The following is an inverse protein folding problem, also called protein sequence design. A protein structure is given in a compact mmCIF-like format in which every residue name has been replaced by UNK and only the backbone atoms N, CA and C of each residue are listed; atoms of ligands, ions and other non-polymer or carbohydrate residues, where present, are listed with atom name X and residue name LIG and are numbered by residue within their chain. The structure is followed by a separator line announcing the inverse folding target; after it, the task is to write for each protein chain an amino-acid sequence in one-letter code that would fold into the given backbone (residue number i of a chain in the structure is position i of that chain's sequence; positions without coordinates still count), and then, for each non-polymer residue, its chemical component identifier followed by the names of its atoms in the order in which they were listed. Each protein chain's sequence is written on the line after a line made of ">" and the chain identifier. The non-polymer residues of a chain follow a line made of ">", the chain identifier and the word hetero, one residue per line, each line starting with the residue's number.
data_IF_430639680613
#
_entry.id   IF_430639680613
#
_cell.length_a   1.000
_cell.length_b   1.000
_cell.length_c   1.000
_cell.angle_alpha   90.00
_cell.angle_beta   90.00
_cell.angle_gamma   90.00
#
_symmetry.space_group_name_H-M   'P 1'
#
loop_
_entity.id
_entity.type
_entity.pdbx_description
1 polymer ?
#
# COMPACT_ATOMS: atom_id res chain seq x y z
N UNK A 1 8.61 1.55 12.66
CA UNK A 1 8.89 2.11 10.92
C UNK A 1 8.04 2.59 10.58
N UNK A 2 8.01 4.09 9.69
CA UNK A 2 7.34 4.41 8.05
C UNK A 2 7.99 4.16 6.92
N UNK A 3 7.16 2.93 6.49
CA UNK A 3 7.39 2.31 4.55
C UNK A 3 6.29 3.42 4.11
N UNK A 4 6.79 3.78 2.49
CA UNK A 4 5.75 4.55 1.55
C UNK A 4 6.44 3.25 0.20
N UNK A 5 5.46 2.90 -0.02
CA UNK A 5 5.10 1.92 -1.44
C UNK A 5 4.31 2.45 -2.02
N UNK A 6 5.23 3.07 -3.20
CA UNK A 6 4.67 3.77 -4.27
C UNK A 6 4.20 2.64 -5.71
N UNK A 7 3.42 2.32 -6.09
CA UNK A 7 2.75 1.27 -6.63
C UNK A 7 2.17 0.21 -5.42
N UNK A 8 0.46 0.02 -6.16
CA UNK A 8 -0.17 -0.95 -5.50
C UNK A 8 -0.45 -2.22 -6.19
N UNK A 9 -0.02 -2.09 -7.14
CA UNK A 9 -0.05 -3.58 -8.20
C UNK A 9 0.35 -4.69 -7.87
N UNK A 10 0.53 -5.97 -8.28
CA UNK A 10 0.69 -6.75 -7.76
C UNK A 10 2.23 -6.97 -6.61
N UNK A 11 2.91 -6.57 -7.05
CA UNK A 11 4.55 -6.07 -6.17
C UNK A 11 4.29 -5.79 -4.99
N UNK A 12 3.63 -4.45 -5.17
CA UNK A 12 3.50 -3.41 -4.10
C UNK A 12 2.43 -4.05 -3.16
N UNK A 13 1.50 -4.62 -3.59
CA UNK A 13 0.39 -5.34 -2.45
C UNK A 13 1.47 -6.30 -1.22
N UNK A 14 1.88 -7.41 -2.32
CA UNK A 14 1.99 -8.46 -1.88
C UNK A 14 3.71 -8.06 -0.51
N UNK A 15 4.27 -6.62 -1.18
CA UNK A 15 5.41 -6.20 -0.01
C UNK A 15 4.80 -5.98 1.06
N UNK A 16 3.40 -4.70 0.75
CA UNK A 16 2.51 -4.36 2.10
C UNK A 16 2.11 -5.60 2.60
N UNK A 17 1.80 -6.21 2.49
CA UNK A 17 1.10 -7.83 2.80
C UNK A 17 2.51 -8.51 3.57
N UNK A 18 3.40 -8.51 3.12
CA UNK A 18 4.76 -9.73 4.04
C UNK A 18 4.90 -8.16 4.90
N UNK A 19 5.52 -6.99 5.10
CA UNK A 19 5.22 -5.86 6.15
C UNK A 19 4.14 -5.71 6.96
N UNK A 20 3.10 -5.60 6.04
CA UNK A 20 1.90 -5.33 7.77
C UNK A 20 1.66 -5.86 8.92
N UNK A 21 2.40 -7.67 8.38
CA UNK A 21 2.59 -8.73 9.81
C UNK A 21 3.15 -8.45 10.72
N UNK A 22 4.66 -7.12 10.57
CA UNK A 22 5.53 -6.51 11.34
C UNK A 22 4.72 -5.65 12.09
N UNK A 23 3.90 -4.69 12.15
CA UNK A 23 2.68 -4.21 12.98
C UNK A 23 3.59 -2.60 12.40
N UNK A 24 4.18 -2.27 11.49
CA UNK A 24 4.77 -1.30 11.10
C UNK A 24 3.99 -0.61 10.30
N UNK A 25 3.91 0.91 10.05
CA UNK A 25 3.00 1.92 9.90
C UNK A 25 3.12 2.28 8.48
N UNK A 26 2.73 1.84 7.28
CA UNK A 26 2.69 1.57 5.94
C UNK A 26 2.11 2.29 5.34
N UNK A 27 2.44 3.47 3.89
CA UNK A 27 1.68 4.25 3.28
C UNK A 27 1.71 3.46 1.53
N UNK A 28 0.47 3.12 1.01
CA UNK A 28 0.77 2.47 -0.23
C UNK A 28 0.21 4.04 -0.88
N UNK A 29 0.92 4.41 -2.33
CA UNK A 29 0.71 5.34 -3.31
C UNK A 29 0.32 4.97 -4.08
N UNK A 30 -0.80 4.81 -5.00
CA UNK A 30 -0.89 4.60 -6.87
C UNK A 30 -2.49 5.31 -7.15
N UNK A 31 -2.07 5.96 -8.27
CA UNK A 31 -3.02 6.49 -9.63
C UNK A 31 -4.46 5.81 -9.61
N UNK A 32 -4.42 4.70 -9.72
CA UNK A 32 -5.40 3.76 -9.38
C UNK A 32 -6.31 3.78 -7.91
N UNK A 33 -7.57 3.75 -7.86
CA UNK A 33 -8.40 4.10 -6.58
C UNK A 33 -9.01 2.81 -6.64
N UNK A 34 -9.04 1.87 -7.57
CA UNK A 34 -9.74 0.44 -7.41
C UNK A 34 -8.90 -0.47 -6.85
N UNK A 35 -6.99 -0.27 -7.03
CA UNK A 35 -6.39 -0.65 -6.07
C UNK A 35 -5.83 -0.49 -4.73
N UNK A 36 -5.97 0.89 -4.25
CA UNK A 36 -5.84 1.22 -3.30
C UNK A 36 -7.10 0.67 -2.39
N UNK A 37 -7.79 0.37 -2.71
CA UNK A 37 -9.48 0.47 -2.22
C UNK A 37 -9.15 -0.92 -2.02
N UNK A 38 -8.94 -1.71 -2.75
CA UNK A 38 -8.66 -3.29 -2.61
C UNK A 38 -7.15 -3.92 -1.41
N UNK A 39 -6.25 -2.52 -1.89
CA UNK A 39 -5.29 -3.15 -0.38
C UNK A 39 -5.82 -2.32 1.01
N UNK A 40 -6.32 -1.49 1.13
CA UNK A 40 -6.43 -1.07 2.34
C UNK A 40 -7.79 -1.63 2.97
N UNK A 41 -8.78 -2.68 2.07
CA UNK A 41 -9.68 -3.28 2.82
C UNK A 41 -9.11 -4.74 2.86
N UNK A 42 -7.73 -5.23 2.51
CA UNK A 42 -7.39 -6.58 3.28
C UNK A 42 -5.85 -6.61 3.43
N UNK A 43 -5.52 -5.26 3.85
CA UNK A 43 -4.14 -5.52 4.38
C UNK A 43 -5.11 -4.21 5.81
N UNK A 44 -3.39 -3.63 6.70
CA UNK A 44 -3.71 -2.89 7.23
C UNK A 44 -2.59 -1.85 6.91
N UNK A 45 -3.05 -1.09 5.86
CA UNK A 45 -2.36 0.15 5.51
C UNK A 45 -2.82 1.11 5.38
N UNK A 46 -2.24 2.47 5.32
CA UNK A 46 -2.94 3.50 4.83
C UNK A 46 -2.55 3.38 3.30
N UNK A 47 -3.41 4.46 2.48
CA UNK A 47 -3.81 4.52 1.25
C UNK A 47 -3.67 5.84 0.43
N UNK A 48 -3.12 6.49 -0.15
CA UNK A 48 -3.39 7.56 -0.84
C UNK A 48 -3.02 7.55 -2.57
N UNK A 49 -4.35 8.21 -3.01
CA UNK A 49 -4.07 8.36 -4.35
C UNK A 49 -3.22 9.61 -5.06
N UNK A 50 -2.45 9.00 -5.58
CA UNK A 50 -1.30 10.46 -6.02
C UNK A 50 -0.28 9.49 -7.31
N UNK A 51 0.14 10.74 -8.21
CA UNK A 51 1.54 9.69 -8.68
C UNK A 51 2.39 9.55 -7.88
N UNK A 52 3.15 9.01 -8.06
CA UNK A 52 4.63 8.67 -6.96
C UNK A 52 6.16 8.67 -7.99
N UNK A 53 5.80 9.84 -9.51
CA UNK A 53 6.78 9.90 -10.23
C UNK A 53 7.46 11.45 -10.19
#
# INVERSE_FOLDING_TARGET
>A
MKIVIAGAGDVGFHLAELLAFENQDIVVIDTNQDVLDFASSHLDVLTLKGDAT
#
